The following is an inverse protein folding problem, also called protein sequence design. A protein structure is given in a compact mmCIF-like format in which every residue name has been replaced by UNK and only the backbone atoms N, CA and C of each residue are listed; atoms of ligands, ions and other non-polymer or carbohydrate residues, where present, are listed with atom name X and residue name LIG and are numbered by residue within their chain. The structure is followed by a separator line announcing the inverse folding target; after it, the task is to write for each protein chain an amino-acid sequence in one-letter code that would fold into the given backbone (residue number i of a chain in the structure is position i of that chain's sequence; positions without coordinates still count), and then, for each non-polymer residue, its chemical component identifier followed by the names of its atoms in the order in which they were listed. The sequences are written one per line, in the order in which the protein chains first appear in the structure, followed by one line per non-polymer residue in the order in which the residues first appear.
data_IF_761540956434
#
_entry.id   IF_761540956434
#
_cell.length_a   1.000
_cell.length_b   1.000
_cell.length_c   1.000
_cell.angle_alpha   90.00
_cell.angle_beta   90.00
_cell.angle_gamma   90.00
#
_symmetry.space_group_name_H-M   'P 1'
#
loop_
_entity.id
_entity.type
_entity.pdbx_description
1 polymer ?
#
# COMPACT_ATOMS: atom_id res chain seq x y z
N UNK A 1 -14.96 10.81 30.15
CA UNK A 1 -14.79 9.93 29.11
C UNK A 1 -14.75 10.35 28.06
N UNK A 2 -15.30 11.25 27.37
CA UNK A 2 -15.24 12.32 26.05
C UNK A 2 -13.22 12.69 26.03
N UNK A 3 -12.63 12.93 27.13
CA UNK A 3 -11.49 13.77 26.84
C UNK A 3 -10.32 12.12 26.77
N UNK A 4 -10.48 10.91 27.11
CA UNK A 4 -9.36 10.00 26.46
C UNK A 4 -10.07 9.54 25.09
N UNK A 5 -11.18 9.98 24.48
CA UNK A 5 -11.27 9.61 23.24
C UNK A 5 -10.91 10.62 22.15
N UNK A 6 -11.18 11.56 22.40
CA UNK A 6 -10.26 13.26 21.86
C UNK A 6 -8.74 12.46 21.85
N UNK A 7 -8.32 12.00 22.85
CA UNK A 7 -6.88 12.21 22.91
C UNK A 7 -6.04 11.04 21.73
N UNK A 8 -7.35 9.27 22.03
CA UNK A 8 -6.99 8.51 20.92
C UNK A 8 -7.15 9.17 19.66
N UNK A 9 -8.14 9.56 19.58
CA UNK A 9 -8.52 9.89 18.15
C UNK A 9 -7.32 10.99 17.46
N UNK A 10 -6.69 12.42 18.46
CA UNK A 10 -5.73 12.96 18.10
C UNK A 10 -4.18 12.25 17.89
N UNK A 11 -4.28 10.97 18.48
CA UNK A 11 -3.03 10.18 18.64
C UNK A 11 -2.86 9.75 17.57
N UNK A 12 -4.11 8.79 16.78
CA UNK A 12 -4.28 8.03 15.80
C UNK A 12 -4.30 9.17 14.14
N UNK A 13 -4.88 10.42 14.29
CA UNK A 13 -4.60 11.90 13.50
C UNK A 13 -2.88 11.37 13.05
N UNK A 14 -2.80 11.57 14.06
CA UNK A 14 -0.96 12.18 14.09
C UNK A 14 -0.03 10.93 13.60
N UNK A 15 -0.56 9.60 14.15
CA UNK A 15 0.30 8.55 13.68
C UNK A 15 -0.11 8.28 12.22
N UNK A 16 -1.14 8.80 11.33
CA UNK A 16 -1.51 8.79 9.62
C UNK A 16 -1.11 9.70 9.55
N UNK A 17 -1.07 10.86 9.79
CA UNK A 17 -0.08 12.01 8.96
C UNK A 17 1.64 11.36 8.75
N UNK A 18 2.18 11.06 9.85
CA UNK A 18 3.32 10.65 9.55
C UNK A 18 3.51 9.59 8.99
N UNK A 19 2.74 8.13 9.07
CA UNK A 19 2.33 7.22 8.04
C UNK A 19 2.56 7.88 6.76
N UNK A 20 1.52 8.68 6.30
CA UNK A 20 1.00 8.99 5.35
C UNK A 20 2.45 9.95 4.45
N UNK A 21 2.96 10.48 4.88
CA UNK A 21 4.21 11.64 5.09
C UNK A 21 5.19 11.09 4.46
N UNK A 22 5.15 9.82 5.12
CA UNK A 22 6.77 8.77 4.98
C UNK A 22 6.58 7.72 3.78
N UNK A 23 4.88 7.69 3.43
CA UNK A 23 4.98 6.54 2.07
C UNK A 23 4.78 7.34 1.20
N UNK A 24 4.42 9.07 1.47
CA UNK A 24 4.17 9.86 0.12
C UNK A 24 6.23 10.45 -0.47
N UNK A 25 6.95 10.21 0.84
CA UNK A 25 8.64 10.47 0.26
C UNK A 25 9.11 9.37 -0.27
N UNK A 26 9.20 8.39 -0.08
CA UNK A 26 9.15 6.97 -0.23
C UNK A 26 8.70 6.93 -2.08
N UNK A 27 7.41 7.31 -2.28
CA UNK A 27 6.30 7.18 -3.76
C UNK A 27 7.14 8.21 -3.86
N UNK A 28 7.38 9.47 -3.72
CA UNK A 28 8.03 10.46 -4.49
C UNK A 28 9.75 10.14 -5.00
N UNK A 29 10.48 9.27 -3.57
CA UNK A 29 12.01 9.09 -4.72
C UNK A 29 11.69 8.30 -5.85
N UNK A 30 10.62 7.18 -5.47
CA UNK A 30 10.50 6.62 -6.40
C UNK A 30 9.73 6.54 -8.13
N UNK A 31 8.72 7.53 -7.70
CA UNK A 31 8.31 7.78 -8.87
C UNK A 31 8.59 9.33 -9.51
N UNK A 32 9.13 10.10 -9.10
CA UNK A 32 9.44 11.56 -9.06
C UNK A 32 7.97 12.42 -8.55
N UNK A 33 7.03 12.08 -8.25
CA UNK A 33 5.79 12.58 -8.27
C UNK A 33 5.30 12.16 -6.47
N UNK A 34 4.17 13.05 -6.11
CA UNK A 34 3.36 12.20 -4.80
C UNK A 34 2.51 11.68 -5.16
N UNK A 35 2.13 10.97 -6.40
CA UNK A 35 1.27 10.40 -6.34
C UNK A 35 2.03 8.40 -6.89
N UNK A 36 0.90 7.75 -6.97
CA UNK A 36 1.23 6.32 -7.98
C UNK A 36 0.37 5.78 -8.23
N UNK A 37 0.25 4.69 -9.30
CA UNK A 37 -0.90 3.94 -9.76
C UNK A 37 -0.70 2.65 -8.55
N UNK A 38 -1.79 1.68 -9.03
CA UNK A 38 -2.04 0.29 -8.52
C UNK A 38 -0.58 -0.72 -8.61
N UNK A 39 -0.68 -0.56 -10.09
CA UNK A 39 0.69 -0.49 -11.45
C UNK A 39 1.97 -0.19 -10.98
N UNK A 40 1.73 1.43 -10.87
CA UNK A 40 3.36 1.36 -10.56
C UNK A 40 3.49 0.69 -9.02
N UNK A 41 2.66 1.04 -8.23
CA UNK A 41 3.35 0.44 -6.73
C UNK A 41 3.09 -1.20 -7.05
N UNK A 42 2.53 -2.12 -7.71
CA UNK A 42 2.98 -3.39 -8.17
C UNK A 42 4.05 -3.39 -8.43
N UNK A 43 4.44 -2.59 -9.61
CA UNK A 43 5.93 -3.20 -10.01
C UNK A 43 7.15 -2.76 -9.02
N UNK A 44 6.80 -2.02 -8.52
CA UNK A 44 7.95 -1.86 -7.25
C UNK A 44 7.79 -2.13 -6.55
N UNK A 45 7.12 -3.61 -5.83
CA UNK A 45 6.91 -4.26 -5.24
C UNK A 45 7.93 -5.65 -5.87
N UNK A 46 7.45 -5.81 -7.00
CA UNK A 46 7.85 -7.14 -7.88
C UNK A 46 9.38 -7.12 -7.76
N UNK A 47 9.82 -5.88 -8.17
CA UNK A 47 11.66 -5.59 -8.84
C UNK A 47 11.62 -4.96 -7.56
N UNK A 48 11.37 -4.96 -6.29
CA UNK A 48 12.85 -4.44 -5.53
C UNK A 48 13.70 -5.30 -4.64
N UNK A 49 14.54 -5.40 -4.44
CA UNK A 49 15.88 -6.11 -4.43
C UNK A 49 15.39 -7.01 -2.75
N UNK A 50 14.77 -6.24 -2.06
CA UNK A 50 14.57 -7.09 -0.50
C UNK A 50 13.34 -7.80 -0.85
N UNK A 51 12.29 -7.97 -1.92
CA UNK A 51 10.95 -8.25 -1.64
C UNK A 51 11.24 -10.37 -1.87
N UNK A 52 10.11 -10.59 -0.89
CA UNK A 52 10.15 -11.90 -0.63
C UNK A 52 8.91 -12.29 -1.65
N UNK A 53 9.57 -13.32 -2.55
CA UNK A 53 8.02 -14.04 -3.32
C UNK A 53 8.17 -15.60 -2.82
N UNK A 54 6.13 -15.59 -2.84
CA UNK A 54 6.15 -16.80 -3.01
C UNK A 54 5.05 -17.39 -4.27
N UNK A 55 4.97 -18.38 -4.78
CA UNK A 55 4.25 -19.09 -5.38
C UNK A 55 3.74 -20.06 -5.25
N UNK A 56 2.27 -20.07 -5.64
CA UNK A 56 1.33 -21.36 -5.11
C UNK A 56 0.58 -21.67 -6.16
N UNK A 57 0.30 -23.31 -7.14
CA UNK A 57 -0.35 -23.37 -7.65
C UNK A 57 -1.61 -24.26 -7.51
N UNK A 58 -2.53 -23.67 -7.57
CA UNK A 58 -3.83 -23.16 -6.78
C UNK A 58 -4.91 -23.95 -8.23
N UNK A 59 -5.79 -24.92 -8.29
CA UNK A 59 -6.40 -25.24 -9.26
C UNK A 59 -6.26 -24.99 -10.98
N UNK A 60 -4.56 -25.33 -11.31
CA UNK A 60 -4.07 -25.24 -12.31
C UNK A 60 -3.47 -23.72 -12.19
N UNK A 61 -3.87 -22.76 -11.86
CA UNK A 61 -3.53 -21.04 -11.97
C UNK A 61 -2.20 -21.11 -10.67
N UNK A 62 -1.42 -20.49 -11.39
CA UNK A 62 -0.35 -19.81 -10.46
C UNK A 62 -0.54 -18.80 -10.30
N UNK A 63 -0.13 -18.54 -8.79
CA UNK A 63 -0.81 -17.05 -7.97
C UNK A 63 0.55 -16.86 -7.23
N UNK A 64 1.19 -15.56 -7.72
CA UNK A 64 2.06 -15.60 -6.80
C UNK A 64 1.76 -14.24 -5.63
N UNK A 65 2.88 -14.32 -4.47
CA UNK A 65 2.19 -13.55 -3.60
C UNK A 65 3.78 -12.96 -2.83
N UNK A 66 3.74 -11.73 -2.99
CA UNK A 66 4.82 -10.28 -2.61
C UNK A 66 4.72 -9.97 -1.48
N UNK A 67 5.66 -10.15 -0.85
CA UNK A 67 5.79 -9.08 0.72
C UNK A 67 7.20 -8.53 0.89
N UNK A 68 6.77 -7.19 0.64
CA UNK A 68 8.28 -5.99 1.22
C UNK A 68 7.94 -5.44 2.19
N UNK A 69 8.73 -5.29 3.36
CA UNK A 69 9.27 -4.50 4.37
C UNK A 69 10.15 -3.08 4.16
N UNK A 70 9.61 -2.35 4.55
CA UNK A 70 10.81 -1.17 4.66
C UNK A 70 10.37 0.08 5.55
N UNK A 71 11.16 -0.39 6.73
CA UNK A 71 11.49 0.53 7.72
C UNK A 71 9.73 -0.25 8.27
N UNK A 72 8.95 0.93 9.00
CA UNK A 72 7.29 0.63 9.26
C UNK A 72 6.35 0.42 8.24
N UNK A 73 6.54 0.55 7.14
CA UNK A 73 5.72 0.02 5.76
C UNK A 73 5.63 -1.14 5.75
N UNK A 74 4.40 -2.27 5.69
CA UNK A 74 5.19 -3.56 4.89
C UNK A 74 3.97 -3.29 3.41
N UNK A 75 4.43 -4.13 2.98
CA UNK A 75 4.13 -3.88 1.30
C UNK A 75 3.28 -5.24 1.00
N UNK A 76 1.87 -5.67 0.56
CA UNK A 76 1.69 -6.98 0.49
C UNK A 76 0.90 -7.23 -1.40
N UNK A 77 1.54 -7.61 -2.29
CA UNK A 77 1.51 -7.51 -3.43
C UNK A 77 1.13 -9.48 -3.89
N UNK A 78 -0.67 -9.39 -3.98
CA UNK A 78 -0.98 -10.89 -4.87
C UNK A 78 -1.31 -10.97 -6.24
N UNK A 79 -0.56 -11.73 -7.47
CA UNK A 79 -0.85 -11.45 -8.66
C UNK A 79 -1.29 -13.40 -8.82
N UNK A 80 -2.31 -12.99 -9.79
CA UNK A 80 -2.05 -14.44 -11.32
C UNK A 80 -1.83 -14.00 -12.74
N UNK A 81 -0.57 -14.46 -12.20
CA UNK A 81 0.16 -14.22 -13.26
C UNK A 81 0.58 -12.94 -13.66
N UNK A 82 0.09 -12.02 -14.41
CA UNK A 82 0.40 -10.49 -14.76
C UNK A 82 -1.22 -9.53 -13.90
N UNK A 83 -1.66 -10.63 -13.54
CA UNK A 83 -3.16 -9.65 -13.19
C UNK A 83 -3.08 -9.31 -11.70
N UNK A 84 -3.15 -7.98 -11.14
CA UNK A 84 -2.65 -7.06 -10.00
C UNK A 84 -4.37 -8.03 -9.30
N UNK A 85 -4.31 -9.05 -8.56
CA UNK A 85 -5.39 -9.33 -7.28
C UNK A 85 -5.77 -8.19 -6.45
N UNK A 86 -4.92 -8.27 -5.41
CA UNK A 86 -5.10 -7.61 -4.44
C UNK A 86 -3.44 -7.18 -3.86
N UNK A 87 -3.69 -5.79 -3.53
CA UNK A 87 -2.31 -4.75 -3.16
C UNK A 87 -3.00 -3.90 -2.05
N UNK A 88 -2.02 -4.21 -1.13
CA UNK A 88 -1.85 -3.43 0.40
C UNK A 88 -0.74 -2.89 0.89
N UNK A 89 -0.55 -1.25 1.07
CA UNK A 89 0.18 -1.03 1.77
C UNK A 89 -0.24 -0.73 3.34
N UNK A 90 0.55 -0.98 3.95
CA UNK A 90 0.45 -0.76 5.77
C UNK A 90 1.69 -0.20 6.38
N UNK A 91 0.75 0.77 7.53
CA UNK A 91 2.16 0.72 8.38
C UNK A 91 1.44 -0.19 9.82
N UNK A 92 2.22 -0.12 10.95
CA UNK A 92 1.89 -0.71 11.90
C UNK A 92 0.75 -0.41 12.61
N UNK A 93 0.43 1.20 12.52
CA UNK A 93 -0.80 1.62 12.62
C UNK A 93 -2.40 2.03 11.90
N UNK A 94 -1.72 1.55 10.51
CA UNK A 94 -2.89 2.13 9.40
C UNK A 94 -2.77 1.61 8.13
N UNK A 95 -3.81 0.96 7.64
CA UNK A 95 -3.78 0.85 5.71
C UNK A 95 -4.11 1.63 5.19
N UNK A 96 -2.78 2.29 4.43
CA UNK A 96 -2.71 3.59 3.61
C UNK A 96 -3.22 3.35 2.24
N UNK A 97 -2.68 1.98 1.39
CA UNK A 97 -3.36 1.13 0.49
C UNK A 97 -3.96 0.11 0.52
N UNK A 98 -5.29 -0.12 0.04
CA UNK A 98 -5.88 -1.57 0.05
C UNK A 98 -6.54 -1.53 -1.63
N UNK A 99 -6.41 -2.37 -2.32
CA UNK A 99 -7.18 -2.48 -3.44
C UNK A 99 -7.16 -3.73 -3.54
N UNK A 100 -8.47 -4.25 -4.07
CA UNK A 100 -8.98 -5.64 -4.54
C UNK A 100 -9.66 -5.37 -6.23
N UNK A 101 -9.17 -6.01 -6.61
CA UNK A 101 -9.30 -6.58 -8.45
C UNK A 101 -10.81 -6.45 -8.15
N UNK A 102 -11.42 -6.97 -7.30
CA UNK A 102 -13.08 -7.65 -7.56
C UNK A 102 -13.85 -6.59 -7.43
N UNK A 103 -13.56 -5.39 -6.81
CA UNK A 103 -14.26 -4.28 -6.19
C UNK A 103 -13.89 -3.21 -6.83
N UNK A 104 -12.21 -2.87 -6.61
CA UNK A 104 -11.58 -1.80 -6.71
C UNK A 104 -11.20 -1.26 -8.43
N UNK A 105 -11.66 -2.48 -9.26
CA UNK A 105 -10.82 -2.49 -10.93
C UNK A 105 -10.75 -1.20 -11.36
N UNK A 106 -11.97 -0.23 -11.05
CA UNK A 106 -11.68 0.92 -11.79
C UNK A 106 -10.76 1.65 -11.22
N UNK A 107 -9.90 1.37 -9.88
CA UNK A 107 -9.05 2.39 -9.54
C UNK A 107 -7.43 1.98 -10.04
N UNK A 108 -7.28 0.93 -10.73
CA UNK A 108 -5.96 0.26 -11.18
C UNK A 108 -4.97 1.50 -11.66
N UNK A 109 -5.95 1.91 -12.79
CA UNK A 109 -4.81 3.29 -13.47
C UNK A 109 -5.22 4.82 -12.56
N UNK A 110 -5.86 4.96 -12.03
CA UNK A 110 -6.46 5.92 -10.98
C UNK A 110 -5.18 6.39 -10.16
N UNK A 111 -4.44 7.66 -10.16
CA UNK A 111 -3.45 7.76 -9.46
C UNK A 111 -4.01 8.16 -7.93
N UNK A 112 -3.10 7.38 -7.56
CA UNK A 112 -3.73 7.77 -5.74
C UNK A 112 -2.97 9.07 -5.27
N UNK A 113 -3.69 9.55 -4.32
CA UNK A 113 -3.27 10.84 -3.85
C UNK A 113 -3.35 10.15 -2.45
N UNK A 114 -1.70 10.11 -1.49
CA UNK A 114 -1.65 9.84 -0.29
C UNK A 114 -1.34 11.55 0.54
N UNK A 115 -3.32 11.65 0.17
CA UNK A 115 -3.55 13.21 0.95
C UNK A 115 -2.42 13.49 1.95
N UNK A 116 -1.97 14.65 1.93
CA UNK A 116 -1.95 15.90 3.44
C UNK A 116 -2.84 16.92 3.61
N UNK A 117 -3.28 15.91 5.14
CA UNK A 117 -4.50 16.94 5.60
C UNK A 117 -4.13 18.43 5.70
N UNK A 118 -5.10 18.90 5.21
CA UNK A 118 -5.64 20.59 4.99
C UNK A 118 -6.98 20.46 6.75
N UNK A 119 -5.85 21.23 7.02
CA UNK A 119 -6.51 21.65 8.28
C UNK A 119 -7.57 21.41 9.16
#
# INVERSE_FOLDING_TARGET
MEIHLTNMLNKAKMNFIQASAYVKERIYSLTGTPTATIEQLAAYIQYHPDTKKSTKNLLGFAYSFYSLDQGDVHYKLETKDSDILQLDVLTLDHHIVSYRSYRDHNKLKSPIRFFKLTI
#
